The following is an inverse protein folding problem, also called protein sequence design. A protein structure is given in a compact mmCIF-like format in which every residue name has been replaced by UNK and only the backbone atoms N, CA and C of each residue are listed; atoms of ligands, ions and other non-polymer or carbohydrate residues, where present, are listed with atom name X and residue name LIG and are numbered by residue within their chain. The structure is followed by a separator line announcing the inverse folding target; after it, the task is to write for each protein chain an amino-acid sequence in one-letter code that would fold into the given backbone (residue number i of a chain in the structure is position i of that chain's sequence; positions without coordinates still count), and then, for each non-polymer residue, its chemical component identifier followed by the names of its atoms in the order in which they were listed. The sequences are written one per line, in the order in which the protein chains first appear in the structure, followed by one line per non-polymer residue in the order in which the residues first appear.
data_IF_882148903612
#
_entry.id   IF_882148903612
#
_cell.length_a   1.000
_cell.length_b   1.000
_cell.length_c   1.000
_cell.angle_alpha   90.00
_cell.angle_beta   90.00
_cell.angle_gamma   90.00
#
_symmetry.space_group_name_H-M   'P 1'
#
loop_
_entity.id
_entity.type
_entity.pdbx_description
1 polymer ?
#
# COMPACT_ATOMS: atom_id res chain seq x y z
N UNK A 1 10.10 -13.52 -3.25
CA UNK A 1 10.47 -15.03 -2.27
C UNK A 1 12.11 -15.00 -2.55
N UNK A 2 12.53 -15.12 -4.00
CA UNK A 2 14.11 -15.75 -4.25
C UNK A 2 15.09 -14.41 -3.85
N UNK A 3 14.68 -13.33 -3.95
CA UNK A 3 15.01 -11.97 -3.44
C UNK A 3 15.74 -12.35 -2.13
N UNK A 4 15.02 -12.62 -1.34
CA UNK A 4 14.46 -12.69 0.44
C UNK A 4 15.67 -14.04 0.89
N UNK A 5 15.49 -15.02 0.10
CA UNK A 5 15.96 -16.04 0.09
C UNK A 5 18.10 -15.74 -0.04
N UNK A 6 18.05 -15.10 -0.84
CA UNK A 6 19.34 -14.66 -1.06
C UNK A 6 20.22 -13.48 -0.41
N UNK A 7 19.07 -12.71 0.32
CA UNK A 7 19.71 -12.02 1.23
C UNK A 7 19.67 -12.76 2.69
N UNK A 8 19.05 -14.16 3.39
CA UNK A 8 18.90 -14.75 3.85
C UNK A 8 19.97 -15.34 4.21
N UNK A 9 20.40 -16.04 3.06
CA UNK A 9 21.97 -16.84 2.81
C UNK A 9 22.96 -15.52 2.70
N UNK A 10 22.63 -14.51 2.57
CA UNK A 10 23.95 -13.68 2.98
C UNK A 10 24.68 -13.84 1.45
N UNK A 11 24.15 -13.88 0.58
CA UNK A 11 25.14 -13.95 -1.24
C UNK A 11 24.80 -12.15 -1.41
N UNK A 12 23.89 -11.52 -0.49
CA UNK A 12 23.86 -10.43 -1.48
C UNK A 12 23.80 -9.72 0.04
N UNK A 13 24.00 -8.17 0.28
CA UNK A 13 24.02 -7.12 1.96
C UNK A 13 23.11 -6.50 1.21
N UNK A 14 22.45 -6.19 0.14
CA UNK A 14 21.61 -5.11 -0.06
C UNK A 14 20.30 -5.74 -0.68
N UNK A 15 19.23 -5.50 -0.81
CA UNK A 15 18.15 -5.07 -1.25
C UNK A 15 17.78 -5.15 -3.10
N UNK A 16 18.46 -4.11 -3.54
CA UNK A 16 18.98 -3.40 -4.77
C UNK A 16 19.87 -4.66 -5.17
N UNK A 17 21.14 -5.68 -4.63
CA UNK A 17 21.61 -6.20 -5.11
C UNK A 17 20.94 -7.72 -5.76
N UNK A 18 20.32 -8.11 -4.96
CA UNK A 18 19.65 -9.29 -4.79
C UNK A 18 18.51 -9.75 -6.11
N UNK A 19 17.27 -8.37 -5.87
CA UNK A 19 16.87 -7.81 -7.51
C UNK A 19 17.45 -7.34 -8.37
N UNK A 20 18.54 -7.19 -8.54
CA UNK A 20 18.95 -6.80 -10.02
C UNK A 20 20.33 -8.04 -10.72
N UNK A 21 20.44 -8.74 -9.39
CA UNK A 21 20.83 -10.19 -9.76
C UNK A 21 19.88 -11.32 -9.93
N UNK A 22 18.65 -10.85 -9.60
CA UNK A 22 17.52 -11.80 -9.42
C UNK A 22 16.85 -11.68 -10.89
N UNK A 23 16.71 -10.55 -11.32
CA UNK A 23 16.31 -9.75 -12.14
C UNK A 23 16.77 -9.86 -13.57
N UNK A 24 17.88 -9.79 -13.40
CA UNK A 24 19.14 -10.49 -14.71
C UNK A 24 19.04 -11.99 -15.24
N UNK A 25 19.25 -12.44 -14.07
CA UNK A 25 19.08 -14.02 -14.30
C UNK A 25 17.78 -14.77 -14.97
N UNK A 26 16.61 -14.13 -14.28
CA UNK A 26 15.56 -14.87 -14.22
C UNK A 26 14.33 -14.05 -15.81
N UNK A 27 14.70 -13.19 -16.47
CA UNK A 27 14.00 -12.33 -17.37
C UNK A 27 14.99 -11.77 -18.52
N UNK A 28 15.38 -12.14 -19.39
CA UNK A 28 15.57 -11.32 -20.91
C UNK A 28 15.91 -9.90 -20.78
N UNK A 29 14.67 -9.18 -20.15
CA UNK A 29 14.73 -7.86 -20.50
C UNK A 29 14.91 -7.19 -18.92
N UNK A 30 15.51 -8.15 -17.72
CA UNK A 30 15.60 -7.89 -16.87
C UNK A 30 14.65 -7.48 -15.84
N UNK A 31 13.47 -7.28 -16.55
CA UNK A 31 11.72 -6.75 -15.59
C UNK A 31 10.98 -8.15 -14.99
N UNK A 32 12.13 -8.60 -14.14
CA UNK A 32 11.00 -10.16 -12.80
C UNK A 32 10.27 -9.58 -11.90
N UNK A 33 11.34 -8.93 -10.99
CA UNK A 33 10.58 -8.57 -9.55
C UNK A 33 9.90 -6.30 -9.58
N UNK A 34 9.39 -6.18 -10.36
CA UNK A 34 8.84 -4.13 -10.92
C UNK A 34 7.82 -4.09 -9.86
N UNK A 35 6.87 -5.08 -9.59
CA UNK A 35 5.68 -4.36 -8.63
C UNK A 35 6.69 -3.46 -7.33
N UNK A 36 6.27 -2.03 -6.89
CA UNK A 36 6.96 -1.55 -6.08
C UNK A 36 6.30 -2.17 -4.57
N UNK A 37 5.13 -2.93 -4.60
CA UNK A 37 4.90 -3.45 -2.97
C UNK A 37 5.56 -4.66 -2.68
N UNK A 38 5.82 -5.62 -4.02
CA UNK A 38 6.67 -6.89 -3.84
C UNK A 38 8.05 -6.15 -3.48
N UNK A 39 8.79 -5.45 -4.05
CA UNK A 39 9.92 -4.15 -3.60
C UNK A 39 10.21 -4.46 -2.26
N UNK A 40 9.10 -3.51 -2.36
CA UNK A 40 8.88 -3.07 -0.67
C UNK A 40 8.95 -4.39 0.71
N UNK A 41 8.37 -5.12 0.03
CA UNK A 41 8.69 -6.47 1.21
C UNK A 41 9.91 -7.46 0.86
N UNK A 42 10.67 -6.90 -0.06
CA UNK A 42 12.06 -7.46 0.48
C UNK A 42 12.81 -6.79 1.36
N UNK A 43 12.49 -5.35 1.06
CA UNK A 43 13.45 -3.93 1.90
C UNK A 43 12.77 -4.33 3.16
N UNK A 44 11.53 -4.79 3.46
CA UNK A 44 10.89 -4.97 5.03
C UNK A 44 11.75 -6.29 5.35
N UNK A 45 11.98 -7.17 4.84
CA UNK A 45 12.67 -8.65 5.11
C UNK A 45 14.14 -8.18 5.51
N UNK A 46 14.94 -7.54 4.23
CA UNK A 46 16.13 -7.09 4.70
C UNK A 46 15.98 -6.24 6.39
N UNK A 47 15.52 -5.46 6.42
CA UNK A 47 15.60 -4.76 7.95
C UNK A 47 14.81 -5.38 9.24
N UNK A 48 14.08 -6.90 8.79
CA UNK A 48 13.71 -7.81 9.63
C UNK A 48 15.27 -8.23 10.19
N UNK A 49 16.07 -9.06 9.01
CA UNK A 49 17.14 -9.60 9.51
C UNK A 49 18.39 -8.50 9.91
N UNK A 50 18.14 -7.28 9.64
CA UNK A 50 19.57 -6.83 10.15
C UNK A 50 19.61 -5.72 11.61
N UNK A 51 17.85 -5.20 11.78
CA UNK A 51 17.00 -4.54 12.76
C UNK A 51 16.66 -5.21 14.03
N UNK A 52 16.19 -6.55 13.68
CA UNK A 52 15.05 -7.46 14.34
C UNK A 52 15.96 -8.85 14.55
N UNK A 53 17.18 -9.06 14.03
CA UNK A 53 17.77 -10.96 14.34
C UNK A 53 16.78 -11.89 13.40
N UNK A 54 15.98 -11.10 12.64
CA UNK A 54 15.53 -12.29 11.96
C UNK A 54 13.97 -12.17 12.10
N UNK A 55 13.72 -11.78 13.50
CA UNK A 55 12.61 -12.12 14.47
C UNK A 55 11.25 -11.22 14.14
N UNK A 56 10.21 -12.03 13.88
CA UNK A 56 8.85 -10.91 13.47
C UNK A 56 8.55 -10.01 14.40
N UNK A 57 8.44 -8.67 13.84
CA UNK A 57 7.98 -7.96 15.31
C UNK A 57 6.32 -7.96 15.47
N UNK A 58 5.72 -7.63 16.54
CA UNK A 58 4.55 -7.56 16.70
C UNK A 58 3.59 -6.14 15.93
N UNK A 59 2.61 -6.83 15.44
CA UNK A 59 1.96 -5.59 14.85
C UNK A 59 1.65 -4.54 15.54
N UNK A 60 1.92 -3.49 14.77
CA UNK A 60 1.25 -1.86 15.31
C UNK A 60 -0.14 -1.77 14.91
N UNK A 61 -1.01 -1.85 16.40
CA UNK A 61 -2.00 -1.25 16.31
C UNK A 61 -2.15 0.56 15.83
N UNK A 62 -3.19 0.14 14.55
CA UNK A 62 -2.88 1.89 13.60
C UNK A 62 -4.24 2.45 13.53
N UNK A 63 -5.03 3.71 13.61
CA UNK A 63 -6.25 3.88 13.18
C UNK A 63 -5.68 4.75 11.79
N UNK A 64 -6.82 4.12 10.95
CA UNK A 64 -6.65 5.46 9.54
C UNK A 64 -7.40 6.22 9.73
N UNK A 65 -7.01 7.54 9.77
CA UNK A 65 -7.95 8.52 9.56
C UNK A 65 -8.00 9.27 8.16
N UNK A 66 -7.59 8.87 7.22
CA UNK A 66 -7.72 9.87 5.73
C UNK A 66 -6.84 9.33 5.20
N UNK A 67 -6.85 9.74 4.04
CA UNK A 67 -5.53 9.72 2.58
C UNK A 67 -5.64 11.64 2.08
N UNK A 68 -4.37 11.53 1.75
CA UNK A 68 -4.13 13.11 1.18
C UNK A 68 -3.17 12.64 0.23
N UNK A 69 -3.91 13.32 -1.46
CA UNK A 69 -3.19 12.92 -2.67
C UNK A 69 -2.83 14.19 -2.90
N UNK A 70 -1.95 14.15 -3.08
CA UNK A 70 -1.02 15.62 -3.69
C UNK A 70 -0.83 15.53 -5.04
N UNK A 71 -0.22 16.36 -5.92
CA UNK A 71 -0.49 17.04 -7.08
C UNK A 71 -1.74 15.95 -7.58
N UNK A 72 -2.83 15.75 -7.55
CA UNK A 72 -4.02 15.36 -7.77
C UNK A 72 -4.69 16.04 -8.60
N UNK A 73 -4.51 15.63 -9.62
CA UNK A 73 -5.70 16.53 -11.02
C UNK A 73 -6.90 16.75 -10.56
N UNK A 74 -7.65 17.59 -10.59
CA UNK A 74 -9.37 17.85 -10.64
C UNK A 74 -10.10 17.20 -10.80
N UNK A 75 -9.62 15.91 -11.93
CA UNK A 75 -10.78 14.61 -11.95
C UNK A 75 -10.39 13.59 -11.32
N UNK A 76 -9.44 13.85 -10.86
CA UNK A 76 -8.89 11.94 -9.63
C UNK A 76 -9.84 11.88 -9.13
N UNK A 77 -10.97 11.53 -8.73
CA UNK A 77 -11.78 11.08 -7.47
C UNK A 77 -11.62 10.01 -7.20
N UNK A 78 -10.67 8.61 -6.74
CA UNK A 78 -11.28 7.65 -7.01
C UNK A 78 -11.95 6.84 -5.47
N UNK A 79 -12.38 5.84 -5.25
CA UNK A 79 -13.02 5.07 -4.59
C UNK A 79 -12.12 4.15 -3.89
N UNK A 80 -12.32 4.30 -2.45
CA UNK A 80 -11.45 3.47 -1.77
C UNK A 80 -12.09 2.03 -1.20
N UNK A 81 -11.29 1.03 -1.36
CA UNK A 81 -11.14 -0.27 -0.25
C UNK A 81 -9.98 -0.38 0.28
N UNK A 82 -10.13 -0.75 1.67
CA UNK A 82 -9.33 -1.28 2.94
C UNK A 82 -9.62 -2.60 2.73
N UNK A 83 -8.34 -3.68 2.77
CA UNK A 83 -8.62 -4.93 3.37
C UNK A 83 -7.25 -5.35 3.69
N UNK A 84 -7.12 -6.41 4.75
CA UNK A 84 -6.43 -7.46 5.06
C UNK A 84 -6.30 -8.83 4.76
N UNK A 85 -5.66 -9.41 5.72
CA UNK A 85 -5.29 -10.78 5.22
C UNK A 85 -7.66 -11.58 5.24
N UNK A 86 -8.26 -10.78 6.40
CA UNK A 86 -9.38 -11.47 7.28
C UNK A 86 -10.28 -10.70 5.95
N UNK A 87 -10.47 -9.91 5.07
CA UNK A 87 -11.01 -9.33 4.49
C UNK A 87 -11.47 -8.03 4.37
N UNK A 88 -12.16 -7.17 3.68
CA UNK A 88 -12.51 -5.90 3.70
C UNK A 88 -13.01 -5.11 4.74
N UNK A 89 -12.15 -4.41 5.03
CA UNK A 89 -12.15 -3.70 6.48
C UNK A 89 -12.85 -2.23 6.58
N UNK A 90 -12.88 -1.72 5.19
CA UNK A 90 -13.88 -0.36 4.58
C UNK A 90 -13.88 -0.22 2.86
N UNK A 91 -14.69 0.09 2.40
CA UNK A 91 -15.15 0.37 1.33
C UNK A 91 -16.01 1.81 1.37
N UNK A 92 -15.52 3.05 0.35
CA UNK A 92 -15.94 3.58 0.50
C UNK A 92 -17.29 3.29 -0.57
N UNK A 93 -17.54 2.24 -1.40
CA UNK A 93 -18.71 1.81 -2.25
C UNK A 93 -20.11 1.12 -1.23
N UNK A 94 -19.57 0.32 -0.01
CA UNK A 94 -20.97 -0.15 0.83
C UNK A 94 -21.21 1.14 1.76
N UNK A 95 -20.55 1.76 2.29
CA UNK A 95 -20.41 2.24 3.68
C UNK A 95 -21.40 3.46 3.86
N UNK A 96 -21.76 3.00 4.83
CA UNK A 96 -23.43 4.05 4.71
C UNK A 96 -23.49 5.85 4.91
N UNK A 97 -22.23 6.13 5.29
CA UNK A 97 -21.71 7.03 4.72
C UNK A 97 -21.00 7.72 3.73
N UNK A 98 -21.22 6.94 2.61
CA UNK A 98 -20.19 7.36 1.29
C UNK A 98 -20.65 6.58 0.54
N UNK A 99 -21.74 5.51 0.85
CA UNK A 99 -22.25 4.44 -0.31
C UNK A 99 -23.13 5.43 -1.29
N UNK A 100 -24.04 6.78 -0.67
CA UNK A 100 -25.25 7.12 -1.75
C UNK A 100 -24.18 8.47 -2.32
N UNK A 101 -22.75 8.69 -1.83
CA UNK A 101 -22.19 9.38 -2.43
C UNK A 101 -21.32 9.82 -3.48
N UNK A 102 -21.10 11.07 -4.47
CA UNK A 102 -20.08 10.32 -5.24
C UNK A 102 -18.58 11.10 -5.07
N UNK A 103 -17.82 10.08 -5.64
CA UNK A 103 -16.46 10.46 -4.96
C UNK A 103 -16.13 11.62 -4.85
N UNK A 104 -16.59 12.45 -5.88
CA UNK A 104 -16.40 13.80 -5.51
C UNK A 104 -16.69 14.85 -4.36
N UNK A 105 -17.29 14.12 -3.68
CA UNK A 105 -18.75 14.48 -2.27
C UNK A 105 -17.53 14.23 -1.49
N UNK A 106 -17.15 13.39 -1.35
CA UNK A 106 -16.74 12.66 -0.47
C UNK A 106 -14.72 13.47 -0.12
N UNK A 107 -14.16 13.43 -1.37
CA UNK A 107 -12.82 14.19 -1.17
C UNK A 107 -13.20 15.94 -1.47
N UNK A 108 -12.54 16.00 -0.40
CA UNK A 108 -12.63 17.87 -0.13
C UNK A 108 -11.04 18.47 -0.28
N UNK A 109 -11.37 19.46 -1.28
CA UNK A 109 -10.45 20.04 -1.49
C UNK A 109 -9.81 21.02 -0.41
N UNK A 110 -8.28 20.75 -0.27
CA UNK A 110 -7.68 21.10 0.73
C UNK A 110 -7.39 22.72 0.26
N UNK A 111 -7.30 23.82 1.29
CA UNK A 111 -6.37 25.47 1.53
C UNK A 111 -5.21 25.30 0.16
N UNK A 112 -4.48 24.29 0.13
CA UNK A 112 -3.71 24.14 -0.92
C UNK A 112 -3.34 23.57 -2.62
N UNK A 113 -3.41 24.21 -3.24
CA UNK A 113 -3.83 24.20 -4.51
C UNK A 113 -3.06 22.40 -4.65
N UNK A 114 -3.57 21.74 -5.34
CA UNK A 114 -3.59 20.32 -6.13
C UNK A 114 -3.88 19.77 -4.80
N UNK A 115 -4.27 19.30 -3.66
CA UNK A 115 -4.28 18.51 -2.73
C UNK A 115 -5.73 18.52 -2.39
N UNK A 116 -6.10 17.10 -2.45
CA UNK A 116 -7.34 16.43 -2.02
C UNK A 116 -7.43 15.69 -0.95
N UNK A 117 -8.24 15.35 0.11
CA UNK A 117 -8.55 14.75 1.37
C UNK A 117 -9.87 14.40 1.34
N UNK A 118 -9.53 12.85 1.78
CA UNK A 118 -10.19 11.83 2.22
C UNK A 118 -10.29 11.73 3.46
N UNK A 119 -11.48 12.14 4.11
CA UNK A 119 -11.33 11.76 5.83
C UNK A 119 -12.76 10.74 5.87
N UNK A 120 -11.56 8.74 6.66
CA UNK A 120 -12.44 8.44 6.94
C UNK A 120 -13.63 8.91 8.12
N UNK A 121 -14.56 8.16 7.79
CA UNK A 121 -15.91 7.99 8.79
C UNK A 121 -15.34 7.77 10.45
N UNK A 122 -15.10 8.94 11.38
CA UNK A 122 -14.89 8.69 12.74
C UNK A 122 -15.82 7.66 13.69
N UNK A 123 -15.80 6.54 12.88
CA UNK A 123 -16.32 5.36 13.91
C UNK A 123 -15.25 4.37 14.45
N UNK A 124 -15.38 3.93 15.82
CA UNK A 124 -14.64 3.23 16.51
C UNK A 124 -14.65 1.48 15.64
N UNK A 125 -12.98 1.74 15.56
CA UNK A 125 -12.96 0.59 14.90
C UNK A 125 -12.87 0.74 13.31
N UNK A 126 -12.99 1.24 12.63
CA UNK A 126 -13.52 1.65 11.45
C UNK A 126 -11.97 1.46 11.09
N UNK A 127 -11.35 0.99 9.62
CA UNK A 127 -10.34 0.95 9.41
C UNK A 127 -9.26 0.76 10.19
N UNK A 128 -9.36 0.03 11.60
CA UNK A 128 -8.27 -0.15 12.24
C UNK A 128 -7.52 -0.78 11.80
N UNK A 129 -5.84 -0.56 11.73
CA UNK A 129 -4.64 -1.78 10.97
C UNK A 129 -4.35 -2.49 11.94
N UNK A 130 -3.91 -3.62 11.91
CA UNK A 130 -2.68 -4.83 12.41
C UNK A 130 -1.95 -5.36 11.36
N UNK A 131 -0.74 -4.91 11.17
CA UNK A 131 -0.27 -6.02 10.50
C UNK A 131 0.12 -5.50 8.88
N UNK A 132 0.00 -6.55 8.18
CA UNK A 132 0.07 -6.17 6.05
C UNK A 132 -1.95 -5.81 6.37
N UNK A 133 -1.60 -5.12 5.24
CA UNK A 133 -2.78 -4.47 5.07
C UNK A 133 -2.92 -3.90 2.93
N UNK A 134 -3.61 -3.82 2.40
CA UNK A 134 -3.93 -3.24 1.21
C UNK A 134 -4.94 -2.14 1.15
N UNK A 135 -4.39 -1.33 0.50
CA UNK A 135 -5.39 0.04 0.50
C UNK A 135 -5.27 0.11 -1.57
N UNK A 136 -6.64 0.01 -2.00
CA UNK A 136 -7.02 -0.23 -3.30
C UNK A 136 -7.61 1.31 -3.90
N UNK A 137 -7.12 1.59 -4.46
CA UNK A 137 -8.17 2.81 -5.24
C UNK A 137 -8.73 2.47 -6.77
N UNK A 138 -9.87 2.59 -6.89
CA UNK A 138 -10.50 2.23 -7.74
C UNK A 138 -11.11 3.66 -8.59
N UNK A 139 -10.86 3.72 -10.21
CA UNK A 139 -11.34 4.77 -10.69
C UNK A 139 -12.80 4.71 -11.54
N UNK A 140 -13.40 5.37 -12.33
CA UNK A 140 -15.13 4.98 -12.93
C UNK A 140 -14.75 4.68 -13.57
N UNK A 141 -13.34 4.03 -14.11
CA UNK A 141 -13.40 3.18 -15.80
C UNK A 141 -12.30 1.98 -15.67
N UNK A 142 -11.74 1.99 -14.41
CA UNK A 142 -10.56 0.86 -14.31
C UNK A 142 -10.29 0.82 -13.20
N UNK A 143 -8.75 0.37 -12.73
CA UNK A 143 -7.44 0.31 -11.81
C UNK A 143 -7.16 1.28 -12.47
N UNK A 144 -6.15 2.48 -10.89
CA UNK A 144 -5.04 3.07 -11.24
C UNK A 144 -3.70 2.34 -11.92
N UNK A 145 -3.11 1.76 -12.56
CA UNK A 145 -1.66 1.88 -12.32
C UNK A 145 -0.64 2.49 -12.34
#
# INVERSE_FOLDING_TARGET
MICSLLLFLKFFTTPEEAIDYFNQKRCVDGKALVLPSQIRYVKYFERTLTHFNGEVQPGRRCMLRGFRLHKCPYWVRPSITISDHSGILFTTRKHPKTKDLMPEDFWINAPKKGIVVFALPGEPGLAELVGDFKIHFHDRQGDFF
#
